data_IF_278178439641
#
_entry.id   IF_278178439641
#
_cell.length_a   1.000
_cell.length_b   1.000
_cell.length_c   1.000
_cell.angle_alpha   90.00
_cell.angle_beta   90.00
_cell.angle_gamma   90.00
#
_symmetry.space_group_name_H-M   'P 1'
#
loop_
_entity.id
_entity.type
_entity.pdbx_description
1 polymer ?
#
# COMPACT_ATOMS: atom_id res chain seq x y z
N UNK A 1 -0.59 8.43 18.42
CA UNK A 1 -0.60 8.07 17.05
C UNK A 1 -2.05 8.45 16.42
N UNK A 2 -1.83 9.68 15.21
CA UNK A 2 -3.57 9.65 14.49
C UNK A 2 -3.32 9.07 13.14
N UNK A 3 -4.13 8.04 13.08
CA UNK A 3 -4.82 7.55 11.88
C UNK A 3 -5.63 8.58 11.04
N UNK A 4 -5.04 8.95 9.52
CA UNK A 4 -5.94 9.30 8.44
C UNK A 4 -6.55 8.56 7.60
N UNK A 5 -7.45 7.94 7.61
CA UNK A 5 -8.35 7.02 6.64
C UNK A 5 -7.71 7.82 4.91
N UNK A 6 -7.96 6.81 3.87
CA UNK A 6 -7.94 7.12 3.05
C UNK A 6 -8.82 7.62 2.44
N UNK A 7 -9.54 8.32 1.32
CA UNK A 7 -10.87 8.24 0.78
C UNK A 7 -10.92 6.92 -0.55
N UNK A 8 -10.35 6.36 -0.63
CA UNK A 8 -10.01 5.84 -2.40
C UNK A 8 -10.29 4.40 -1.60
N UNK A 9 -10.85 3.45 -2.57
CA UNK A 9 -10.11 1.85 -2.72
C UNK A 9 -9.02 1.86 -3.11
N UNK A 10 -8.95 0.78 -2.67
CA UNK A 10 -7.08 0.34 -2.82
C UNK A 10 -6.90 -0.62 -3.85
N UNK A 11 -6.05 -1.01 -4.13
CA UNK A 11 -5.47 -2.67 -4.81
C UNK A 11 -4.10 -2.51 -4.86
N UNK A 12 -3.75 -4.01 -4.52
CA UNK A 12 -2.09 -3.91 -4.67
C UNK A 12 -1.98 -5.22 -5.80
N UNK A 13 -0.60 -4.38 -6.54
CA UNK A 13 -0.97 -5.37 -7.88
C UNK A 13 0.69 -5.97 -8.87
N UNK A 14 0.64 -6.65 -9.09
CA UNK A 14 2.18 -6.53 -10.03
C UNK A 14 1.62 -6.23 -11.24
N UNK A 15 2.34 -5.27 -11.67
CA UNK A 15 2.49 -4.87 -13.17
C UNK A 15 3.17 -5.87 -13.59
N UNK A 16 3.03 -5.94 -15.68
CA UNK A 16 4.00 -6.63 -16.00
C UNK A 16 5.09 -6.21 -16.22
N UNK A 17 5.43 -4.99 -16.39
CA UNK A 17 6.58 -4.44 -15.93
C UNK A 17 6.27 -3.01 -15.86
N UNK A 18 7.79 -2.10 -15.87
CA UNK A 18 7.95 -0.79 -15.59
C UNK A 18 6.87 -0.43 -16.69
N UNK A 19 6.59 -0.10 -17.71
CA UNK A 19 6.08 0.48 -18.85
C UNK A 19 5.02 0.43 -18.55
N UNK A 20 4.04 -0.53 -17.69
CA UNK A 20 2.75 -0.45 -17.38
C UNK A 20 2.35 0.60 -16.29
N UNK A 21 3.15 1.57 -15.56
CA UNK A 21 3.34 2.63 -14.93
C UNK A 21 3.07 3.59 -15.15
N UNK A 22 1.80 4.42 -14.51
CA UNK A 22 1.52 5.91 -14.52
C UNK A 22 1.95 6.52 -13.44
N UNK A 23 3.43 7.40 -13.96
CA UNK A 23 4.09 7.74 -12.74
C UNK A 23 3.42 9.26 -12.63
N UNK A 24 2.60 9.80 -13.51
CA UNK A 24 2.07 11.02 -13.29
C UNK A 24 0.84 10.89 -12.43
N UNK A 25 1.14 9.69 -11.78
CA UNK A 25 -0.34 9.64 -11.19
C UNK A 25 -0.26 10.13 -9.89
N UNK A 26 -1.24 11.21 -8.96
CA UNK A 26 -0.72 12.13 -8.03
C UNK A 26 -0.22 10.87 -6.21
N UNK A 27 -0.77 9.81 -6.09
CA UNK A 27 -0.65 8.72 -4.87
C UNK A 27 -0.19 7.39 -5.68
N UNK A 28 0.95 7.00 -5.61
CA UNK A 28 1.06 5.44 -5.48
C UNK A 28 2.01 5.16 -4.49
N UNK A 29 2.43 3.40 -4.23
CA UNK A 29 3.38 3.07 -3.76
C UNK A 29 3.87 2.09 -4.67
N UNK A 30 5.16 1.97 -5.01
CA UNK A 30 5.98 1.16 -6.16
C UNK A 30 7.22 0.91 -5.34
N UNK A 31 7.28 -0.76 -5.36
CA UNK A 31 8.00 -1.67 -4.84
C UNK A 31 9.15 -2.17 -5.88
N UNK A 32 10.19 -2.15 -6.04
CA UNK A 32 10.97 -3.35 -6.77
C UNK A 32 11.73 -3.94 -6.40
N UNK A 33 11.90 -5.49 -6.28
CA UNK A 33 12.85 -6.48 -5.71
C UNK A 33 13.43 -7.00 -6.92
N UNK A 34 14.30 -8.24 -6.62
CA UNK A 34 14.95 -8.90 -7.66
C UNK A 34 13.76 -9.80 -8.18
N UNK A 35 12.76 -10.03 -6.98
CA UNK A 35 11.65 -11.07 -7.51
C UNK A 35 10.95 -10.34 -8.25
N UNK A 36 10.15 -9.25 -8.00
CA UNK A 36 8.83 -8.38 -8.36
C UNK A 36 9.22 -7.11 -8.74
N UNK A 37 8.22 -6.82 -9.64
CA UNK A 37 7.36 -5.21 -9.38
C UNK A 37 6.00 -5.17 -9.27
N UNK A 38 5.62 -4.25 -7.49
CA UNK A 38 4.75 -4.13 -6.71
C UNK A 38 4.08 -2.90 -6.59
N UNK A 39 2.62 -2.74 -7.22
CA UNK A 39 2.00 -1.09 -6.98
C UNK A 39 0.80 -1.38 -5.90
N UNK A 40 0.91 -0.45 -5.18
CA UNK A 40 -0.26 0.09 -4.29
C UNK A 40 -1.02 1.06 -5.39
N UNK A 41 -2.16 1.30 -5.34
CA UNK A 41 -2.73 2.57 -5.93
C UNK A 41 -4.03 2.24 -5.94
N UNK A 42 -5.05 3.78 -6.11
CA UNK A 42 -6.18 4.24 -5.98
C UNK A 42 -6.75 2.33 -7.35
N UNK A 43 -7.83 1.88 -7.18
CA UNK A 43 -8.15 1.23 -7.75
C UNK A 43 -8.66 1.31 -9.05
N UNK A 44 -9.01 2.64 -9.20
CA UNK A 44 -9.06 3.63 -10.59
C UNK A 44 -8.09 3.52 -11.56
N UNK A 45 -6.95 3.84 -10.75
CA UNK A 45 -5.36 3.65 -11.69
C UNK A 45 -4.69 2.45 -11.85
N UNK A 46 -5.57 1.48 -11.78
CA UNK A 46 -4.55 -0.06 -11.86
C UNK A 46 -4.43 0.10 -13.45
N UNK A 47 -2.99 -0.30 -13.70
CA UNK A 47 -2.65 -0.60 -14.94
C UNK A 47 -3.20 -2.10 -15.52
N UNK A 48 -3.64 -2.06 -16.97
CA UNK A 48 -4.69 -3.18 -17.26
C UNK A 48 -3.47 -4.31 -17.52
N UNK A 49 -2.47 -4.10 -17.47
CA UNK A 49 -1.32 -5.31 -17.72
C UNK A 49 -0.40 -5.41 -16.62
N UNK A 50 -1.51 -6.35 -15.27
CA UNK A 50 -1.12 -6.95 -14.24
C UNK A 50 -0.78 -8.48 -14.14
N UNK A 51 0.31 -8.86 -13.85
CA UNK A 51 0.27 -10.59 -13.56
C UNK A 51 -0.17 -11.23 -11.80
N UNK A 52 -0.49 -10.42 -11.60
CA UNK A 52 -1.16 -10.39 -10.04
C UNK A 52 -1.90 -9.06 -9.13
N UNK A 53 -3.48 -9.42 -9.03
CA UNK A 53 -4.29 -8.14 -8.50
C UNK A 53 -5.06 -8.83 -7.75
N UNK A 54 -5.04 -8.07 -6.49
CA UNK A 54 -5.86 -7.61 -5.31
C UNK A 54 -6.67 -6.46 -4.76
N UNK A 55 -7.79 -6.25 -5.19
CA UNK A 55 -9.04 -5.42 -5.30
C UNK A 55 -9.53 -5.17 -3.79
N UNK A 56 -10.28 -4.15 -2.89
CA UNK A 56 -10.90 -4.21 -1.75
C UNK A 56 -10.18 -3.47 -0.79
N UNK A 57 -9.04 -2.98 -0.96
CA UNK A 57 -8.62 -2.93 0.15
C UNK A 57 -8.82 -1.23 0.52
N UNK A 58 -8.70 -1.33 1.80
CA UNK A 58 -8.74 0.37 2.24
C UNK A 58 -7.30 1.11 2.94
N UNK A 59 -7.43 1.98 2.93
CA UNK A 59 -5.81 2.43 3.29
C UNK A 59 -6.26 3.65 4.23
N UNK A 60 -4.90 3.45 5.26
CA UNK A 60 -5.04 4.58 5.99
C UNK A 60 -3.65 4.89 6.22
N UNK A 61 -3.11 6.35 6.85
CA UNK A 61 -1.95 6.45 6.93
C UNK A 61 -1.36 7.42 8.63
N UNK A 62 -0.35 7.10 8.89
CA UNK A 62 -0.11 7.67 10.02
C UNK A 62 -0.18 9.37 10.15
N UNK A 63 -0.69 10.12 10.40
CA UNK A 63 -0.79 11.61 10.40
C UNK A 63 0.40 12.07 11.68
N UNK A 64 1.80 13.04 10.66
CA UNK A 64 3.14 13.47 10.84
C UNK A 64 3.67 12.96 10.34
N UNK A 65 5.02 13.41 10.87
CA UNK A 65 6.32 12.57 10.25
C UNK A 65 6.82 12.04 11.55
N UNK A 66 7.09 10.61 10.78
CA UNK A 66 8.06 9.43 11.71
C UNK A 66 8.98 9.82 11.73
N UNK A 67 9.97 9.60 12.63
CA UNK A 67 11.12 9.62 12.89
C UNK A 67 11.68 8.46 12.48
N UNK A 68 13.00 8.28 11.57
CA UNK A 68 12.84 6.87 11.39
C UNK A 68 14.04 6.20 12.15
N UNK A 69 14.35 6.70 13.65
CA UNK A 69 14.80 6.12 14.64
C UNK A 69 13.44 5.27 15.27
N UNK A 70 12.06 5.83 15.10
CA UNK A 70 11.52 4.98 16.28
C UNK A 70 11.29 3.28 15.39
N UNK A 71 11.22 2.86 16.75
CA UNK A 71 11.10 1.05 16.62
C UNK A 71 9.90 1.04 17.47
N UNK A 72 9.55 0.02 16.49
CA UNK A 72 8.33 -0.69 17.25
C UNK A 72 6.60 0.07 16.82
N UNK A 73 6.53 1.35 15.90
CA UNK A 73 5.56 2.05 15.44
C UNK A 73 4.58 0.86 14.83
N UNK A 74 4.62 0.10 14.21
CA UNK A 74 3.73 -0.62 13.47
C UNK A 74 3.59 -1.99 14.79
N UNK A 75 4.00 -2.14 15.43
CA UNK A 75 3.97 -3.33 15.85
C UNK A 75 2.70 -3.39 17.12
N UNK A 76 2.35 -1.91 17.96
CA UNK A 76 1.34 -1.64 18.44
C UNK A 76 0.01 -1.88 17.31
N UNK A 77 0.16 -1.26 15.93
CA UNK A 77 -1.42 -1.49 14.91
C UNK A 77 -1.47 -3.15 14.68
N UNK A 78 -0.11 -3.31 14.45
CA UNK A 78 -0.28 -4.99 13.68
C UNK A 78 -0.59 -5.75 14.47
N UNK A 79 -0.30 -6.20 15.55
CA UNK A 79 -1.17 -6.64 17.03
C UNK A 79 -2.60 -6.42 17.44
N UNK A 80 -2.96 -5.10 17.25
CA UNK A 80 -4.57 -4.93 16.89
C UNK A 80 -5.22 -5.45 16.22
N UNK A 81 -4.68 -5.28 14.84
CA UNK A 81 -5.26 -5.60 13.59
C UNK A 81 -5.55 -7.47 13.70
N UNK A 82 -4.19 -7.87 13.79
CA UNK A 82 -4.12 -9.45 14.35
C UNK A 82 -5.17 -9.99 15.16
N UNK A 83 -5.35 -9.78 16.20
CA UNK A 83 -6.14 -10.09 17.35
C UNK A 83 -7.56 -9.80 16.54
N UNK A 84 -8.33 -9.11 15.76
CA UNK A 84 -9.33 -8.97 15.44
C UNK A 84 -9.43 -9.54 13.46
N UNK A 85 -8.28 -10.65 13.53
CA UNK A 85 -8.70 -11.03 11.93
C UNK A 85 -8.15 -10.70 10.57
N UNK A 86 -8.05 -9.10 11.08
CA UNK A 86 -7.68 -8.51 9.74
C UNK A 86 -6.36 -8.35 9.42
N UNK A 87 -5.91 -8.71 8.13
CA UNK A 87 -5.00 -8.63 7.26
C UNK A 87 -4.29 -6.92 7.60
N UNK A 88 -3.03 -7.46 7.17
CA UNK A 88 -2.19 -5.75 6.99
C UNK A 88 -1.30 -6.25 5.79
N UNK A 89 -0.86 -4.96 4.89
CA UNK A 89 -0.12 -4.58 3.71
C UNK A 89 0.48 -3.12 3.97
N UNK A 90 1.76 -2.95 4.80
CA UNK A 90 2.01 -2.11 5.34
C UNK A 90 3.52 -1.83 3.81
N UNK A 91 3.55 -0.15 3.52
CA UNK A 91 4.41 0.62 2.83
C UNK A 91 5.07 1.81 3.54
#
# INVERSE_FOLDING_TARGET
MKLKVLPWAMTVCKPADVSALDLSRPFYFIGRTDEELSLVCPTEDVPAATTAREDGWRGFRIEGTLDFSLVGILSKLSAVLAENGIGLFAV
#
